data_IF_920124082412
#
_entry.id   IF_920124082412
#
_cell.length_a   1.000
_cell.length_b   1.000
_cell.length_c   1.000
_cell.angle_alpha   90.00
_cell.angle_beta   90.00
_cell.angle_gamma   90.00
#
_symmetry.space_group_name_H-M   'P 1'
#
loop_
_entity.id
_entity.type
_entity.pdbx_description
1 polymer ?
#
# COMPACT_ATOMS: atom_id res chain seq x y z
N UNK A 1 -0.63 9.57 -1.74
CA UNK A 1 -1.24 8.91 -2.21
C UNK A 1 -1.17 7.75 -1.96
N UNK A 2 -2.25 6.36 -1.63
CA UNK A 2 -1.90 5.40 -1.95
C UNK A 2 -2.58 4.43 -2.79
N UNK A 3 -2.20 3.17 -3.66
CA UNK A 3 -3.36 1.99 -4.08
C UNK A 3 -2.87 0.87 -3.29
N UNK A 4 -3.50 0.47 -2.63
CA UNK A 4 -3.26 -1.12 -2.33
C UNK A 4 -4.38 -2.43 -2.77
N UNK A 5 -3.99 -3.81 -1.92
CA UNK A 5 -5.02 -4.71 -2.23
C UNK A 5 -5.39 -4.78 -1.00
N UNK A 6 -6.89 -5.25 -0.55
CA UNK A 6 -7.28 -5.82 0.51
C UNK A 6 -7.50 -7.09 0.42
N UNK A 7 -7.29 -8.04 0.98
CA UNK A 7 -7.51 -9.82 0.54
C UNK A 7 -7.94 -10.25 1.68
N UNK A 8 -9.45 -10.92 1.14
CA UNK A 8 -9.77 -11.35 2.06
C UNK A 8 -10.52 -13.19 1.52
N UNK A 9 -9.98 -14.15 2.64
CA UNK A 9 -10.00 -15.73 2.31
C UNK A 9 -11.28 -16.07 3.61
N UNK A 10 -12.26 -17.18 3.13
CA UNK A 10 -13.46 -17.69 4.14
C UNK A 10 -13.49 -19.24 4.05
N UNK A 11 -13.57 -19.89 4.76
CA UNK A 11 -13.52 -21.25 4.93
C UNK A 11 -14.69 -21.48 4.06
N UNK A 12 -15.21 -22.43 4.18
CA UNK A 12 -16.59 -23.74 3.54
C UNK A 12 -17.66 -23.09 4.34
N UNK A 13 -17.52 -22.79 5.68
CA UNK A 13 -18.88 -21.92 6.47
C UNK A 13 -19.04 -20.62 5.95
N UNK A 14 -18.54 -20.35 5.34
CA UNK A 14 -18.16 -18.75 4.86
C UNK A 14 -17.91 -17.88 6.08
N UNK A 15 -16.70 -17.86 7.33
CA UNK A 15 -15.87 -17.29 8.16
C UNK A 15 -14.81 -16.85 7.35
N UNK A 16 -14.22 -15.48 8.26
CA UNK A 16 -13.03 -15.09 7.78
C UNK A 16 -11.93 -15.78 8.17
N UNK A 17 -11.09 -16.04 7.25
CA UNK A 17 -10.10 -16.96 7.89
C UNK A 17 -8.71 -15.82 7.76
N UNK A 18 -8.81 -15.51 6.63
CA UNK A 18 -7.31 -14.47 5.92
C UNK A 18 -8.15 -13.07 5.66
N UNK A 19 -7.25 -12.47 6.39
CA UNK A 19 -7.45 -10.84 5.79
C UNK A 19 -5.94 -9.93 5.74
N UNK A 20 -5.74 -9.52 4.78
CA UNK A 20 -4.49 -8.35 4.63
C UNK A 20 -5.24 -7.14 4.07
N UNK A 21 -4.43 -6.31 4.45
CA UNK A 21 -4.40 -5.06 3.83
C UNK A 21 -6.02 -3.80 4.47
N UNK A 22 -6.45 -4.88 5.69
CA UNK A 22 -7.43 -4.08 6.28
C UNK A 22 -7.83 -2.29 6.10
N UNK A 23 -9.01 -1.48 6.10
CA UNK A 23 -8.95 -0.40 5.99
C UNK A 23 -10.18 -0.14 7.21
N UNK A 24 -9.80 0.59 8.34
CA UNK A 24 -10.75 0.79 9.07
C UNK A 24 -11.57 2.12 8.87
N UNK A 25 -12.41 2.26 8.26
CA UNK A 25 -13.38 4.24 7.91
C UNK A 25 -13.28 4.52 9.10
N UNK A 26 -13.64 4.19 10.66
CA UNK A 26 -14.16 4.62 11.90
C UNK A 26 -12.61 5.48 12.26
N UNK A 27 -11.54 4.77 12.06
CA UNK A 27 -10.16 5.67 12.75
C UNK A 27 -9.78 6.34 11.71
N UNK A 28 -9.75 6.02 9.99
CA UNK A 28 -8.77 6.21 9.03
C UNK A 28 -6.84 4.93 8.91
N UNK A 29 -7.55 4.09 9.52
CA UNK A 29 -6.28 3.41 9.68
C UNK A 29 -6.27 2.39 8.80
N UNK A 30 -4.77 2.16 7.98
CA UNK A 30 -4.40 0.45 6.76
C UNK A 30 -3.57 0.21 7.74
N UNK A 31 -4.21 -1.13 7.89
CA UNK A 31 -3.72 -2.50 7.96
C UNK A 31 -2.14 -2.91 7.32
N UNK A 32 -1.25 -2.47 8.10
CA UNK A 32 0.31 -3.06 7.84
C UNK A 32 1.11 -4.28 7.92
N UNK A 33 -0.50 -5.36 7.56
CA UNK A 33 0.89 -6.68 7.95
C UNK A 33 1.98 -7.10 6.90
N UNK A 34 2.36 -8.08 7.06
CA UNK A 34 3.41 -8.67 6.33
C UNK A 34 3.52 -8.96 4.57
N UNK A 35 2.53 -9.00 4.42
CA UNK A 35 1.70 -9.52 3.20
C UNK A 35 0.76 -8.25 2.30
N UNK A 36 0.95 -6.80 3.10
CA UNK A 36 0.21 -6.15 2.73
C UNK A 36 0.73 -5.24 1.47
N UNK A 37 0.24 -5.55 0.31
CA UNK A 37 0.81 -4.82 -0.90
C UNK A 37 0.37 -3.51 -1.13
N UNK A 38 0.97 -2.41 -1.31
CA UNK A 38 0.50 -0.98 -1.40
C UNK A 38 1.80 -0.05 -2.11
N UNK A 39 0.73 0.38 -3.00
CA UNK A 39 1.51 0.72 -4.07
C UNK A 39 2.08 2.58 -3.52
N UNK A 40 2.98 3.17 -3.23
CA UNK A 40 3.09 4.57 -2.97
C UNK A 40 3.96 5.22 -3.39
N UNK A 41 4.82 6.40 -2.77
CA UNK A 41 5.97 7.26 -2.51
C UNK A 41 6.32 7.54 -1.51
N UNK A 42 6.96 7.72 -0.96
CA UNK A 42 7.85 8.55 -0.03
C UNK A 42 9.17 9.25 -0.04
N UNK A 43 8.67 10.86 -0.58
CA UNK A 43 9.74 11.46 -0.39
C UNK A 43 10.05 11.85 0.53
N UNK A 44 11.36 12.48 0.92
CA UNK A 44 12.23 12.50 1.78
C UNK A 44 12.97 14.02 2.10
N UNK A 45 13.54 14.13 2.91
CA UNK A 45 15.51 14.78 3.19
C UNK A 45 15.94 14.16 3.04
N UNK A 46 17.05 14.55 2.41
CA UNK A 46 18.12 13.75 2.01
C UNK A 46 19.17 13.88 3.20
N UNK A 47 20.39 13.37 3.55
CA UNK A 47 21.56 12.88 4.68
C UNK A 47 21.92 14.24 4.22
N UNK A 48 21.94 15.38 3.32
CA UNK A 48 23.23 16.45 2.79
C UNK A 48 22.01 17.84 2.94
N UNK A 49 20.49 17.67 2.88
CA UNK A 49 19.86 18.66 3.35
C UNK A 49 19.67 18.95 4.66
N UNK A 50 19.18 17.60 5.32
CA UNK A 50 18.76 17.67 6.57
C UNK A 50 19.87 18.02 7.38
N UNK A 51 21.10 17.25 7.46
CA UNK A 51 22.50 18.42 7.73
C UNK A 51 22.66 19.76 7.72
N UNK A 52 22.41 20.64 6.40
CA UNK A 52 22.18 22.09 6.23
C UNK A 52 21.13 22.60 6.97
N UNK A 53 19.55 21.60 7.30
CA UNK A 53 18.89 22.57 7.87
C UNK A 53 18.51 22.33 9.52
N UNK A 54 19.30 21.01 10.20
CA UNK A 54 19.17 20.83 11.14
C UNK A 54 17.84 20.26 11.23
N UNK A 55 17.14 19.56 10.35
CA UNK A 55 16.37 18.44 10.80
C UNK A 55 16.36 17.34 10.28
N UNK A 56 15.89 16.03 10.38
CA UNK A 56 16.31 14.52 10.50
C UNK A 56 16.20 14.47 9.23
N UNK A 57 16.87 13.54 8.11
CA UNK A 57 17.09 13.00 6.98
C UNK A 57 15.79 11.76 7.32
N UNK A 58 15.63 11.25 6.02
CA UNK A 58 14.77 10.42 5.80
C UNK A 58 13.42 10.47 5.10
N UNK A 59 12.15 9.75 4.98
CA UNK A 59 10.68 9.83 4.62
C UNK A 59 10.22 10.92 5.60
N UNK A 60 9.36 12.10 4.34
CA UNK A 60 8.81 13.09 5.41
C UNK A 60 7.34 13.57 4.18
N UNK A 61 6.28 13.61 5.22
CA UNK A 61 5.49 14.91 4.54
C UNK A 61 5.90 16.52 4.75
N UNK A 62 6.93 16.65 4.47
CA UNK A 62 7.67 18.32 4.62
C UNK A 62 7.54 18.37 3.13
N UNK A 63 6.46 18.09 2.10
CA UNK A 63 6.98 17.97 0.76
C UNK A 63 7.80 18.91 0.35
N UNK A 64 7.50 20.61 1.11
CA UNK A 64 8.60 21.86 0.22
C UNK A 64 10.00 21.28 -0.01
N UNK A 65 10.52 20.51 1.46
CA UNK A 65 11.53 20.43 1.64
C UNK A 65 12.53 19.22 1.04
N UNK A 66 11.42 18.27 0.96
CA UNK A 66 12.15 17.07 -0.05
C UNK A 66 12.86 16.82 -0.65
N UNK A 67 13.92 16.71 -0.65
CA UNK A 67 15.40 16.76 -1.90
C UNK A 67 14.88 14.90 -2.76
N UNK A 68 14.66 14.31 -2.10
CA UNK A 68 14.89 13.19 -2.38
C UNK A 68 13.86 11.52 -2.41
N UNK A 69 13.50 10.88 -3.28
CA UNK A 69 12.47 9.65 -3.00
C UNK A 69 13.47 8.87 -2.76
N UNK A 70 12.71 8.35 -1.55
CA UNK A 70 13.32 7.12 -0.77
C UNK A 70 12.63 5.28 -1.28
N UNK A 71 11.74 5.41 -1.74
CA UNK A 71 10.29 4.86 -2.37
C UNK A 71 9.59 5.59 -2.96
N UNK A 72 9.63 4.79 -4.46
CA UNK A 72 8.45 4.81 -5.67
C UNK A 72 8.01 3.90 -5.79
N UNK A 73 7.65 2.89 -5.45
CA UNK A 73 7.01 1.36 -6.18
C UNK A 73 5.65 1.62 -7.04
N UNK A 74 5.22 2.66 -7.33
CA UNK A 74 3.82 3.17 -8.32
C UNK A 74 4.38 2.21 -9.72
N UNK A 75 3.07 1.34 -10.07
CA UNK A 75 2.92 0.54 -11.35
C UNK A 75 3.56 1.90 -12.58
N UNK A 76 4.02 1.44 -13.29
CA UNK A 76 4.36 2.19 -14.53
C UNK A 76 3.09 2.57 -15.58
N UNK A 77 2.93 3.74 -16.72
CA UNK A 77 1.82 3.54 -17.23
C UNK A 77 2.12 2.92 -18.60
N UNK A 78 1.23 2.29 -19.54
CA UNK A 78 1.39 1.73 -20.59
C UNK A 78 2.84 1.93 -21.67
N UNK A 79 3.90 1.35 -22.13
CA UNK A 79 4.70 2.06 -22.97
C UNK A 79 5.87 2.98 -22.18
N UNK A 80 6.09 2.41 -20.95
CA UNK A 80 6.78 3.06 -20.00
C UNK A 80 8.59 2.66 -20.38
N UNK A 81 9.48 3.28 -20.51
CA UNK A 81 10.94 2.36 -20.62
C UNK A 81 11.80 3.09 -19.18
N UNK A 82 12.43 2.30 -18.54
CA UNK A 82 13.32 3.16 -17.65
C UNK A 82 14.62 4.02 -18.22
N UNK A 83 14.57 4.06 -19.29
CA UNK A 83 15.50 5.04 -19.87
C UNK A 83 14.88 6.55 -20.16
N UNK A 84 13.67 6.25 -20.58
CA UNK A 84 12.35 7.70 -20.47
C UNK A 84 12.46 8.33 -18.93
N UNK A 85 12.17 7.37 -18.01
CA UNK A 85 11.84 7.78 -16.65
C UNK A 85 12.80 8.31 -16.06
N UNK A 86 14.21 8.10 -16.34
CA UNK A 86 14.98 8.54 -15.91
C UNK A 86 15.98 9.72 -16.33
N UNK A 87 15.40 9.97 -17.60
CA UNK A 87 15.58 11.44 -18.56
C UNK A 87 14.64 12.22 -17.85
N UNK A 88 13.18 12.11 -17.33
CA UNK A 88 13.02 13.00 -16.46
C UNK A 88 12.71 12.58 -15.19
N UNK A 89 13.88 12.03 -14.53
CA UNK A 89 14.00 12.35 -13.02
C UNK A 89 12.96 11.79 -12.00
N UNK A 90 11.94 10.68 -13.22
CA UNK A 90 10.66 9.64 -12.48
C UNK A 90 11.45 8.38 -12.45
N UNK A 91 12.31 7.65 -12.30
CA UNK A 91 12.81 6.05 -11.85
C UNK A 91 11.99 5.66 -10.69
N UNK A 92 11.31 4.35 -10.98
CA UNK A 92 11.55 3.87 -9.44
C UNK A 92 12.20 3.72 -8.75
N UNK A 93 11.97 3.59 -7.28
CA UNK A 93 12.63 3.64 -6.62
C UNK A 93 12.70 2.60 -5.25
N UNK A 94 13.48 1.98 -5.22
CA UNK A 94 13.58 0.97 -4.13
C UNK A 94 12.58 -0.25 -4.49
N UNK A 95 12.31 -0.46 -5.73
CA UNK A 95 11.51 -1.21 -6.91
C UNK A 95 11.30 -0.96 -8.37
N UNK A 96 11.84 -2.50 -8.76
CA UNK A 96 12.10 -2.79 -10.27
C UNK A 96 11.00 -3.23 -10.84
N UNK A 97 10.50 -2.68 -12.18
CA UNK A 97 10.05 -3.41 -13.67
C UNK A 97 10.71 -3.04 -14.16
N UNK A 98 10.06 -4.15 -15.15
CA UNK A 98 10.78 -4.29 -16.68
C UNK A 98 10.65 -3.53 -17.63
N UNK A 99 11.02 -2.91 -18.72
CA UNK A 99 10.79 -2.03 -19.83
C UNK A 99 9.15 -2.42 -20.52
N UNK A 100 8.49 -1.73 -20.22
CA UNK A 100 6.58 -1.85 -20.86
C UNK A 100 6.14 -2.88 -19.92
N UNK A 101 6.68 -3.45 -18.45
CA UNK A 101 6.25 -3.59 -17.08
C UNK A 101 4.83 -2.85 -16.22
N UNK A 102 3.63 -2.97 -17.36
CA UNK A 102 2.30 -1.59 -16.86
C UNK A 102 1.60 -2.66 -15.49
N UNK A 103 2.28 -3.65 -15.01
CA UNK A 103 1.48 -4.58 -13.97
C UNK A 103 2.23 -4.78 -13.23
N UNK A 104 1.97 -5.63 -11.99
CA UNK A 104 2.80 -5.98 -10.82
C UNK A 104 1.70 -7.40 -10.36
N UNK A 105 2.77 -8.48 -10.00
CA UNK A 105 2.11 -9.60 -9.49
C UNK A 105 2.66 -9.79 -7.93
N UNK A 106 1.75 -10.11 -7.37
CA UNK A 106 1.66 -10.34 -6.07
C UNK A 106 0.86 -11.33 -5.59
N UNK A 107 1.98 -12.34 -4.76
CA UNK A 107 1.65 -13.52 -4.23
C UNK A 107 1.00 -13.56 -3.15
N UNK A 108 0.20 -14.12 -2.71
CA UNK A 108 -0.88 -14.35 -1.24
C UNK A 108 -0.78 -15.73 -0.73
N UNK A 109 -0.20 -16.00 0.48
CA UNK A 109 -0.11 -17.28 0.78
C UNK A 109 -1.53 -17.58 1.90
N UNK A 110 -2.61 -18.16 1.34
CA UNK A 110 -3.80 -18.37 2.35
C UNK A 110 -3.86 -19.97 3.05
N UNK A 111 -3.99 -19.61 4.02
CA UNK A 111 -4.47 -20.89 4.50
C UNK A 111 -5.05 -22.11 4.62
N UNK A 112 -5.06 -23.43 4.62
CA UNK A 112 -5.72 -24.59 3.87
C UNK A 112 -6.78 -24.79 3.92
N UNK A 113 -7.51 -24.01 4.75
CA UNK A 113 -8.93 -24.08 5.15
C UNK A 113 -9.54 -22.82 4.32
N UNK A 114 -9.28 -22.07 3.34
CA UNK A 114 -9.36 -20.98 2.49
C UNK A 114 -10.16 -21.81 1.62
N UNK A 115 -11.93 -21.17 1.34
CA UNK A 115 -12.44 -22.10 -0.11
C UNK A 115 -12.73 -21.02 -1.20
N UNK A 116 -12.76 -19.85 -0.36
CA UNK A 116 -12.99 -18.49 -1.26
C UNK A 116 -11.91 -17.66 -0.66
N UNK A 117 -11.61 -16.55 -2.04
CA UNK A 117 -10.41 -15.79 -1.88
C UNK A 117 -11.55 -13.57 -2.79
N UNK A 118 -11.84 -13.26 -1.86
CA UNK A 118 -12.06 -11.82 -2.39
C UNK A 118 -10.88 -11.32 -2.12
N UNK A 119 -10.55 -10.03 -3.23
CA UNK A 119 -9.42 -8.80 -3.40
C UNK A 119 -10.39 -8.03 -4.33
N UNK A 120 -10.14 -6.35 -3.43
CA UNK A 120 -10.44 -5.51 -3.80
C UNK A 120 -9.18 -4.40 -3.98
N UNK A 121 -9.26 -3.95 -4.87
CA UNK A 121 -7.64 -2.77 -5.67
C UNK A 121 -8.60 -1.54 -4.91
N UNK A 122 -8.22 -0.66 -3.87
CA UNK A 122 -7.98 0.40 -3.11
C UNK A 122 -7.45 1.58 -3.65
N UNK A 123 -8.05 2.76 -3.42
CA UNK A 123 -7.33 3.69 -3.71
C UNK A 123 -7.80 5.07 -2.65
N UNK A 124 -6.34 6.12 -2.12
CA UNK A 124 -6.84 6.65 -1.08
C UNK A 124 -6.09 7.93 -1.66
N UNK A 125 -6.64 8.88 -1.57
CA UNK A 125 -5.97 10.41 -1.96
C UNK A 125 -4.93 11.04 -0.83
N UNK A 126 -5.61 11.26 0.07
CA UNK A 126 -4.72 11.36 1.57
C UNK A 126 -4.90 10.46 2.76
N UNK A 127 -3.86 9.89 3.32
CA UNK A 127 -4.17 9.31 4.28
C UNK A 127 -4.16 10.50 5.74
N UNK A 128 -3.93 9.28 6.84
CA UNK A 128 -4.45 9.37 8.45
C UNK A 128 -3.21 10.43 8.39
N UNK A 129 -2.17 9.64 9.19
CA UNK A 129 -0.70 10.12 8.76
C UNK A 129 -0.11 11.68 7.99
N UNK A 130 -1.06 11.84 6.85
CA UNK A 130 -0.57 13.02 6.56
C UNK A 130 -1.74 13.91 7.01
N UNK A 131 -2.83 13.79 7.07
CA UNK A 131 -3.63 14.72 8.00
C UNK A 131 -2.95 15.44 9.35
N UNK A 132 -2.71 14.12 9.77
CA UNK A 132 -2.08 14.33 11.69
C UNK A 132 -0.84 14.72 11.16
N UNK A 133 -0.02 14.30 10.46
CA UNK A 133 1.16 15.42 10.44
C UNK A 133 1.19 17.00 9.87
N UNK A 134 0.52 17.92 9.23
CA UNK A 134 -0.43 18.48 9.00
C UNK A 134 -0.92 19.36 10.39
N UNK A 135 -1.58 18.67 11.05
CA UNK A 135 -2.01 19.21 12.32
C UNK A 135 -0.86 19.35 13.37
N UNK A 136 -0.68 18.53 13.58
CA UNK A 136 0.59 18.76 14.78
C UNK A 136 1.85 19.35 14.21
N UNK A 137 2.21 19.76 13.09
CA UNK A 137 3.29 20.30 12.24
C UNK A 137 2.59 21.30 12.64
N UNK A 138 1.44 22.26 12.57
CA UNK A 138 1.34 23.50 12.59
C UNK A 138 1.40 24.00 13.90
N UNK A 139 1.76 24.82 14.40
CA UNK A 139 2.42 25.87 15.92
C UNK A 139 1.85 27.02 15.63
N UNK A 140 1.44 27.66 14.31
CA UNK A 140 1.68 29.01 14.34
C UNK A 140 -0.39 29.39 14.29
N UNK A 141 -1.17 28.72 13.54
CA UNK A 141 -2.57 29.14 13.97
C UNK A 141 -2.98 27.90 14.09
N UNK A 142 -4.41 27.62 13.83
CA UNK A 142 -5.35 26.94 14.20
C UNK A 142 -5.94 25.79 12.73
N UNK A 143 -5.46 26.20 11.40
CA UNK A 143 -5.96 25.91 10.08
C UNK A 143 -5.38 24.37 10.48
N UNK A 144 -4.47 23.81 11.12
CA UNK A 144 -4.38 22.14 11.20
C UNK A 144 -4.99 21.61 11.93
N UNK A 145 -5.84 21.72 13.23
CA UNK A 145 -6.79 21.41 13.35
C UNK A 145 -7.82 21.60 12.78
N UNK A 146 -8.55 22.26 12.20
CA UNK A 146 -9.36 22.80 11.58
C UNK A 146 -9.80 21.95 10.02
N UNK A 147 -8.31 21.39 9.57
CA UNK A 147 -8.01 20.53 8.29
C UNK A 147 -8.77 18.94 9.08
N UNK A 148 -8.03 18.82 10.26
CA UNK A 148 -8.21 17.61 10.74
C UNK A 148 -9.62 17.11 10.78
N UNK A 149 -10.21 18.23 11.75
CA UNK A 149 -12.05 18.10 12.29
C UNK A 149 -12.68 17.82 10.56
N UNK A 150 -12.47 18.55 9.88
CA UNK A 150 -13.02 18.88 8.57
C UNK A 150 -12.44 17.58 7.80
N UNK A 151 -11.24 16.77 7.43
CA UNK A 151 -10.87 15.18 7.56
C UNK A 151 -12.27 14.48 8.49
N UNK A 152 -12.36 14.21 9.57
CA UNK A 152 -13.17 13.51 10.40
C UNK A 152 -14.69 13.66 10.10
N UNK A 153 -15.08 15.02 9.85
CA UNK A 153 -16.37 15.03 9.57
C UNK A 153 -16.83 14.47 8.21
N UNK A 154 -15.89 14.82 7.18
CA UNK A 154 -15.71 14.33 5.65
C UNK A 154 -15.84 12.65 5.68
N UNK A 155 -15.95 11.56 6.54
CA UNK A 155 -15.42 10.11 6.85
C UNK A 155 -14.20 9.97 6.25
N UNK A 156 -12.51 10.91 6.69
CA UNK A 156 -11.37 10.11 6.56
C UNK A 156 -10.97 9.88 5.45
N UNK A 157 -11.72 10.64 4.33
CA UNK A 157 -10.87 10.45 3.09
C UNK A 157 -11.08 8.95 2.70
N UNK A 158 -11.75 8.12 3.03
CA UNK A 158 -12.05 6.56 3.00
C UNK A 158 -11.89 6.25 1.12
N UNK A 159 -11.24 5.13 1.41
CA UNK A 159 -10.53 4.99 -0.28
C UNK A 159 -11.64 4.47 -0.45
N UNK A 160 -11.37 4.28 -2.08
CA UNK A 160 -12.49 4.24 -3.04
C UNK A 160 -12.06 2.97 -3.95
N UNK A 161 -13.08 1.93 -4.04
CA UNK A 161 -13.12 0.74 -4.98
C UNK A 161 -12.52 1.24 -6.04
N UNK A 162 -11.36 0.74 -6.68
CA UNK A 162 -11.01 0.34 -7.93
C UNK A 162 -11.42 -0.78 -8.79
N UNK A 163 -11.12 -1.93 -8.32
CA UNK A 163 -11.57 -3.21 -8.74
C UNK A 163 -11.74 -4.38 -8.28
N UNK A 164 -12.75 -4.73 -7.91
CA UNK A 164 -12.58 -6.26 -7.45
C UNK A 164 -12.83 -7.61 -8.10
N UNK A 165 -12.02 -8.59 -7.36
CA UNK A 165 -12.25 -9.96 -8.01
C UNK A 165 -12.54 -10.92 -7.09
N UNK A 166 -13.27 -12.32 -7.44
CA UNK A 166 -13.54 -13.30 -6.72
C UNK A 166 -12.93 -14.05 -6.92
N UNK A 167 -12.30 -15.10 -6.55
CA UNK A 167 -12.17 -16.89 -6.85
C UNK A 167 -12.46 -18.09 -5.78
N UNK A 168 -13.21 -18.93 -6.11
CA UNK A 168 -13.36 -20.27 -5.43
C UNK A 168 -11.95 -21.21 -5.25
N UNK A 169 -11.16 -21.24 -4.36
CA UNK A 169 -10.37 -22.01 -4.22
C UNK A 169 -10.83 -23.38 -4.35
N UNK A 170 -10.30 -24.40 -5.19
CA UNK A 170 -10.35 -25.93 -5.05
C UNK A 170 -9.17 -26.50 -4.76
N UNK A 171 -8.99 -26.81 -3.39
CA UNK A 171 -7.71 -27.84 -2.96
C UNK A 171 -7.31 -28.83 -4.22
N UNK A 172 -6.44 -28.96 -5.01
CA UNK A 172 -5.76 -29.63 -5.67
C UNK A 172 -5.44 -30.86 -4.76
N UNK A 173 -5.69 -31.63 -4.59
CA UNK A 173 -5.29 -32.08 -3.31
C UNK A 173 -3.83 -32.85 -3.61
N UNK A 174 -3.58 -33.09 -3.02
CA UNK A 174 -1.83 -33.26 -2.55
C UNK A 174 -2.03 -34.55 -3.57
N UNK A 175 -1.05 -34.65 -4.61
CA UNK A 175 -0.50 -36.04 -5.01
C UNK A 175 0.30 -36.77 -3.91
N UNK A 176 -0.20 -37.85 -3.61
CA UNK A 176 0.84 -39.19 -2.88
C UNK A 176 0.77 -38.54 -1.61
N UNK A 177 -0.29 -39.13 -0.45
CA UNK A 177 0.28 -39.66 0.77
C UNK A 177 1.05 -41.12 -0.03
N UNK A 178 2.84 -41.65 1.29
CA UNK A 178 2.90 -42.00 0.38
C UNK A 178 2.64 -43.88 0.93
N UNK A 179 2.23 -44.49 0.12
CA UNK A 179 1.75 -45.50 0.15
C UNK A 179 2.61 -46.70 1.43
N UNK A 180 2.44 -46.76 2.25
CA UNK A 180 2.71 -47.91 3.66
C UNK A 180 2.90 -48.86 2.77
N UNK A 181 4.29 -49.18 1.86
CA UNK A 181 4.56 -50.58 1.52
C UNK A 181 5.11 -51.36 2.62
N UNK A 182 3.63 -52.41 2.60
CA UNK A 182 4.03 -53.72 3.64
C UNK A 182 4.57 -54.53 3.30
N UNK A 183 6.17 -54.69 4.04
CA UNK A 183 7.32 -55.91 3.24
C UNK A 183 7.11 -56.59 4.43
#
# INVERSE_FOLDING_TARGET
>A
RRIWLNVKAYDLGGALVYESGAYDAATGELSLDQDAKIYHIEPGTSTRLGSLLGIPAGPSFHFVLNDTVYLDNRIPPRGFTNAAFTTVQSPPVDYVYADGQYWDDTHFTLPYDAETVDVTLYYQSISKEYVEFLRDGNTTNDYGQQLHDAWAAQGRAAPVVMATASLQLTATGAEDAPVFVTG
#
